data_IF_508640769967
#
_entry.id   IF_508640769967
#
_cell.length_a   1.000
_cell.length_b   1.000
_cell.length_c   1.000
_cell.angle_alpha   90.00
_cell.angle_beta   90.00
_cell.angle_gamma   90.00
#
_symmetry.space_group_name_H-M   'P 1'
#
loop_
_entity.id
_entity.type
_entity.pdbx_description
1 polymer ?
#
# COMPACT_ATOMS: atom_id res chain seq x y z
N UNK A 1 16.45 12.57 -17.33
CA UNK A 1 17.58 11.25 -16.60
C UNK A 1 17.56 10.18 -17.44
N UNK A 2 19.14 9.83 -17.95
CA UNK A 2 18.99 9.06 -19.06
C UNK A 2 18.48 7.62 -19.13
N UNK A 3 18.15 7.07 -20.08
CA UNK A 3 17.50 5.66 -20.06
C UNK A 3 18.62 4.71 -19.74
N UNK A 4 19.92 5.19 -19.60
CA UNK A 4 21.20 4.09 -18.54
C UNK A 4 20.77 4.45 -17.08
N UNK A 5 20.80 5.86 -16.76
CA UNK A 5 20.44 5.60 -15.20
C UNK A 5 19.30 5.35 -14.64
N UNK A 6 18.30 5.17 -15.32
CA UNK A 6 17.00 4.64 -15.01
C UNK A 6 17.27 2.97 -14.47
N UNK A 7 17.89 2.26 -16.46
CA UNK A 7 18.28 0.78 -15.99
C UNK A 7 19.07 0.52 -14.86
N UNK A 8 19.74 1.38 -14.98
CA UNK A 8 21.01 1.74 -13.48
C UNK A 8 20.54 1.04 -12.31
N UNK A 9 19.18 2.14 -11.74
CA UNK A 9 18.57 2.20 -10.85
C UNK A 9 17.76 0.81 -10.71
N UNK A 10 17.19 0.63 -11.88
CA UNK A 10 16.16 -0.58 -11.61
C UNK A 10 16.91 -2.14 -11.36
N UNK A 11 18.36 -2.27 -11.66
CA UNK A 11 19.00 -3.33 -11.56
C UNK A 11 19.33 -3.34 -10.00
N UNK A 12 19.62 -2.11 -9.27
CA UNK A 12 20.47 -1.80 -8.17
C UNK A 12 19.45 -2.40 -7.10
N UNK A 13 17.91 -1.76 -7.29
CA UNK A 13 16.53 -1.94 -6.30
C UNK A 13 16.45 -3.48 -6.59
N UNK A 14 16.07 -4.26 -7.74
CA UNK A 14 15.97 -5.85 -7.83
C UNK A 14 16.96 -6.38 -7.33
N UNK A 15 18.12 -6.19 -7.25
CA UNK A 15 19.57 -7.19 -7.06
C UNK A 15 19.08 -7.03 -5.63
N UNK A 16 19.09 -5.22 -4.56
CA UNK A 16 18.70 -5.30 -3.35
C UNK A 16 17.89 -6.20 -2.68
N UNK A 17 16.75 -6.43 -3.37
CA UNK A 17 15.85 -7.20 -3.17
C UNK A 17 15.96 -8.40 -3.26
N UNK A 18 16.74 -9.45 -4.06
CA UNK A 18 16.97 -10.88 -4.23
C UNK A 18 17.95 -10.60 -3.02
N UNK A 19 19.42 -10.03 -3.19
CA UNK A 19 20.01 -10.39 -1.76
C UNK A 19 19.57 -10.13 -0.27
N UNK A 20 18.17 -9.53 -0.13
CA UNK A 20 17.32 -9.41 1.26
C UNK A 20 16.52 -10.88 1.43
N UNK A 21 15.49 -11.10 -0.21
CA UNK A 21 15.42 -12.43 0.07
C UNK A 21 16.03 -13.51 0.47
N UNK A 22 17.59 -13.93 -0.36
CA UNK A 22 18.71 -14.95 0.21
C UNK A 22 19.11 -14.73 1.68
N UNK A 23 19.03 -14.03 2.28
CA UNK A 23 19.65 -13.32 3.32
C UNK A 23 17.94 -13.84 4.44
N UNK A 24 17.19 -13.51 4.16
CA UNK A 24 15.83 -14.41 4.80
C UNK A 24 15.90 -15.74 5.14
N UNK A 25 15.54 -16.25 3.65
CA UNK A 25 15.77 -17.80 4.18
C UNK A 25 17.31 -18.57 4.62
N UNK A 26 18.33 -17.72 4.71
CA UNK A 26 19.55 -18.37 5.09
C UNK A 26 19.14 -17.91 7.33
N UNK A 27 18.54 -17.12 7.31
CA UNK A 27 18.50 -17.35 8.89
C UNK A 27 17.74 -18.13 9.56
N UNK A 28 17.89 -18.89 10.40
CA UNK A 28 17.12 -20.20 11.31
C UNK A 28 16.11 -20.06 11.50
N UNK A 29 14.96 -21.16 10.74
CA UNK A 29 13.58 -21.40 11.12
C UNK A 29 12.69 -20.36 12.28
N UNK A 30 12.89 -19.10 12.48
CA UNK A 30 11.60 -18.59 13.42
C UNK A 30 10.45 -19.94 13.77
N UNK A 31 10.38 -20.68 15.05
CA UNK A 31 9.04 -21.14 15.07
C UNK A 31 7.77 -20.04 15.36
N UNK A 32 7.10 -20.22 14.07
CA UNK A 32 6.15 -18.73 14.26
C UNK A 32 5.19 -19.66 15.00
N UNK A 33 5.16 -19.59 16.29
CA UNK A 33 3.50 -19.64 16.97
C UNK A 33 2.35 -19.35 16.14
N UNK A 34 2.12 -20.12 15.65
CA UNK A 34 0.64 -19.63 14.50
C UNK A 34 -0.68 -19.90 15.31
N UNK A 35 -1.02 -18.16 16.19
CA UNK A 35 -2.29 -17.73 16.36
C UNK A 35 -3.11 -18.78 16.27
N UNK A 36 -3.66 -19.13 17.07
CA UNK A 36 -5.11 -19.97 17.50
C UNK A 36 -6.18 -19.39 17.20
N UNK A 37 -6.21 -18.55 16.20
CA UNK A 37 -7.24 -17.86 15.17
C UNK A 37 -8.26 -18.27 14.82
N UNK A 38 -9.40 -19.37 14.77
CA UNK A 38 -10.43 -20.08 13.85
C UNK A 38 -11.11 -18.93 12.57
N UNK A 39 -11.02 -17.73 13.25
CA UNK A 39 -11.47 -16.84 12.13
C UNK A 39 -10.74 -16.11 10.94
N UNK A 40 -11.42 -16.69 9.81
CA UNK A 40 -11.29 -16.40 8.41
C UNK A 40 -12.26 -15.09 7.68
N UNK A 41 -11.42 -13.78 7.34
CA UNK A 41 -12.01 -13.39 6.39
C UNK A 41 -11.84 -14.28 5.00
N UNK A 42 -13.23 -14.48 4.41
CA UNK A 42 -13.37 -15.62 3.29
C UNK A 42 -13.78 -14.23 2.52
N UNK A 43 -14.31 -12.80 2.46
CA UNK A 43 -15.08 -12.72 1.27
C UNK A 43 -15.11 -11.03 1.75
N UNK A 44 -14.57 -9.98 0.58
CA UNK A 44 -15.08 -8.38 0.94
C UNK A 44 -16.70 -8.39 0.65
N UNK A 45 -17.37 -7.31 1.39
CA UNK A 45 -18.24 -6.80 1.29
C UNK A 45 -18.69 -5.83 0.00
N UNK A 46 -19.57 -5.80 -0.48
CA UNK A 46 -19.68 -4.72 -1.58
C UNK A 46 -19.82 -3.12 -0.38
N UNK A 47 -19.16 -2.24 -1.03
CA UNK A 47 -19.22 -0.64 -0.54
C UNK A 47 -20.85 0.43 -1.01
N UNK A 48 -20.84 1.01 -0.73
CA UNK A 48 -21.95 2.10 -1.85
C UNK A 48 -20.76 3.41 -2.04
N UNK A 49 -21.69 3.98 -3.10
CA UNK A 49 -21.18 5.31 -3.54
C UNK A 49 -21.05 6.31 -2.72
N UNK A 50 -21.27 6.55 -0.89
CA UNK A 50 -20.94 7.52 -0.89
C UNK A 50 -19.26 6.77 0.27
N UNK A 51 -19.46 5.42 0.56
CA UNK A 51 -18.05 5.19 1.29
C UNK A 51 -17.39 5.47 0.32
N UNK A 52 -17.17 4.94 -1.40
CA UNK A 52 -16.33 5.42 -2.43
C UNK A 52 -16.02 6.44 -2.27
N UNK A 53 -17.31 7.60 -2.21
CA UNK A 53 -16.96 9.14 -2.30
C UNK A 53 -15.43 9.86 -0.99
N UNK A 54 -16.51 8.71 -0.11
CA UNK A 54 -15.81 9.78 1.31
C UNK A 54 -14.30 8.92 1.20
N UNK A 55 -14.05 8.08 0.61
CA UNK A 55 -12.31 7.05 0.25
C UNK A 55 -11.91 7.89 -0.63
N UNK A 56 -12.18 8.49 -2.11
CA UNK A 56 -11.87 9.43 -3.01
C UNK A 56 -11.37 10.72 -2.41
N UNK A 57 -12.28 11.16 -1.18
CA UNK A 57 -12.22 12.58 -0.36
C UNK A 57 -10.76 12.44 0.57
N UNK A 58 -10.61 11.54 1.07
CA UNK A 58 -9.47 11.33 1.79
C UNK A 58 -7.97 10.47 1.10
N UNK A 59 -8.42 10.81 0.07
CA UNK A 59 -6.34 10.25 -0.94
C UNK A 59 -6.65 11.39 -0.91
N UNK A 60 -4.99 11.45 -1.44
CA UNK A 60 -4.35 12.56 -1.90
C UNK A 60 -4.67 12.98 -3.50
N UNK A 61 -4.85 14.04 -3.88
CA UNK A 61 -4.84 14.14 -5.23
C UNK A 61 -3.48 14.03 -6.42
N UNK A 62 -2.89 12.55 -5.64
CA UNK A 62 -1.93 12.75 -6.67
C UNK A 62 -1.68 11.71 -7.78
N UNK A 63 -1.71 12.42 -9.30
CA UNK A 63 -1.59 11.79 -10.34
C UNK A 63 -0.65 11.08 -11.04
N UNK A 64 -1.03 9.73 -11.61
CA UNK A 64 -0.25 8.79 -11.89
C UNK A 64 -0.18 9.54 -13.52
N UNK A 65 1.30 9.26 -14.53
CA UNK A 65 1.05 9.36 -15.76
C UNK A 65 0.59 7.86 -16.00
N UNK A 66 0.13 7.24 -15.34
CA UNK A 66 -0.59 5.96 -15.82
C UNK A 66 -2.21 6.26 -15.68
N UNK A 67 -2.59 7.28 -15.42
CA UNK A 67 -4.21 7.70 -15.02
C UNK A 67 -4.49 7.91 -16.41
N UNK A 68 -5.64 7.46 -16.44
CA UNK A 68 -6.61 8.23 -17.76
C UNK A 68 -6.98 9.34 -17.75
N UNK A 69 -7.05 10.02 -16.83
CA UNK A 69 -6.98 11.42 -16.45
C UNK A 69 -6.72 12.06 -15.28
N UNK A 70 -6.16 13.18 -15.42
CA UNK A 70 -5.55 13.56 -13.99
C UNK A 70 -6.35 14.05 -13.04
N UNK A 71 -5.68 13.58 -11.63
CA UNK A 71 -6.74 12.59 -10.43
C UNK A 71 -7.51 14.22 -9.98
N UNK A 72 -7.11 15.34 -10.04
CA UNK A 72 -7.59 16.59 -9.89
C UNK A 72 -9.27 16.52 -10.85
N UNK A 73 -8.75 16.14 -12.01
CA UNK A 73 -10.03 16.66 -12.94
C UNK A 73 -11.32 15.39 -12.67
N UNK A 74 -10.96 13.79 -12.12
CA UNK A 74 -11.46 12.65 -11.85
C UNK A 74 -12.37 13.52 -10.56
N UNK A 75 -11.51 13.74 -9.48
CA UNK A 75 -12.62 14.75 -8.44
C UNK A 75 -13.66 15.76 -8.63
N UNK A 76 -13.27 16.49 -9.60
CA UNK A 76 -14.12 17.53 -10.18
C UNK A 76 -15.19 17.30 -10.67
N UNK A 77 -15.36 16.37 -11.51
CA UNK A 77 -16.25 15.31 -12.11
C UNK A 77 -16.75 13.90 -11.18
N UNK A 78 -16.49 13.85 -10.41
CA UNK A 78 -16.87 12.83 -9.06
C UNK A 78 -18.39 12.15 -9.13
N UNK A 79 -19.19 13.15 -8.56
CA UNK A 79 -20.62 12.96 -9.04
C UNK A 79 -21.19 12.03 -10.14
N UNK A 80 -20.72 12.55 -11.07
CA UNK A 80 -21.09 11.95 -12.96
C UNK A 80 -20.26 10.45 -12.61
N UNK A 81 -19.89 10.20 -12.07
CA UNK A 81 -18.72 9.12 -12.48
C UNK A 81 -18.68 8.22 -11.22
N UNK A 82 -19.22 8.84 -9.83
CA UNK A 82 -19.35 7.72 -8.57
C UNK A 82 -20.05 6.28 -8.93
N UNK A 83 -21.71 5.78 -9.57
CA UNK A 83 -21.77 5.10 -9.70
C UNK A 83 -21.19 3.67 -10.44
N UNK A 84 -20.09 4.33 -11.52
CA UNK A 84 -19.43 3.76 -12.05
C UNK A 84 -18.58 3.23 -11.21
N UNK A 85 -17.80 4.51 -10.51
CA UNK A 85 -16.54 3.60 -9.73
C UNK A 85 -16.92 2.82 -8.36
N UNK A 86 -17.96 2.80 -7.71
CA UNK A 86 -18.35 1.81 -6.94
C UNK A 86 -18.68 0.47 -7.97
N UNK A 87 -19.13 0.77 -9.13
CA UNK A 87 -19.41 -0.66 -9.64
C UNK A 87 -17.82 -1.53 -9.98
N UNK A 88 -16.87 -0.74 -10.79
CA UNK A 88 -15.93 -0.95 -10.45
C UNK A 88 -14.94 -1.96 -9.24
N UNK A 89 -15.32 -0.97 -8.23
CA UNK A 89 -14.78 -1.29 -6.92
C UNK A 89 -15.60 -2.82 -6.51
N UNK A 90 -17.12 -2.92 -6.34
CA UNK A 90 -17.58 -3.82 -6.24
C UNK A 90 -17.04 -5.53 -7.02
N UNK A 91 -17.02 -4.67 -7.93
CA UNK A 91 -16.71 -5.91 -9.13
C UNK A 91 -15.38 -6.30 -8.74
N UNK A 92 -13.99 -5.60 -8.01
CA UNK A 92 -13.37 -6.00 -7.86
C UNK A 92 -13.16 -7.11 -6.18
N UNK A 93 -13.87 -7.05 -5.43
CA UNK A 93 -14.83 -6.92 -4.17
C UNK A 93 -14.78 -8.67 -3.97
N UNK A 94 -15.88 -8.66 -4.99
CA UNK A 94 -16.87 -9.95 -5.40
C UNK A 94 -15.95 -10.55 -6.08
N UNK A 95 -15.26 -10.35 -6.99
CA UNK A 95 -14.25 -11.74 -7.83
C UNK A 95 -13.20 -11.80 -7.05
N UNK A 96 -12.80 -10.74 -5.67
CA UNK A 96 -11.30 -11.37 -5.15
C UNK A 96 -10.28 -10.91 -6.42
N UNK A 97 -10.29 -10.57 -7.34
CA UNK A 97 -9.61 -10.02 -8.41
C UNK A 97 -9.21 -8.58 -8.66
N UNK A 98 -8.00 -8.51 -8.49
CA UNK A 98 -6.90 -6.72 -8.64
C UNK A 98 -7.16 -6.61 -10.25
N UNK A 99 -7.47 -5.48 -10.45
CA UNK A 99 -7.66 -5.03 -11.75
C UNK A 99 -5.86 -5.24 -12.60
N UNK A 100 -5.74 -6.19 -13.50
CA UNK A 100 -4.36 -6.26 -14.28
C UNK A 100 -3.96 -4.35 -14.32
N UNK A 101 -4.40 -3.91 -15.43
CA UNK A 101 -4.07 -2.71 -15.57
C UNK A 101 -3.78 -1.41 -14.34
N UNK A 102 -4.85 -1.87 -13.45
CA UNK A 102 -4.51 -0.61 -11.94
C UNK A 102 -3.22 -1.09 -11.51
N UNK A 103 -2.49 -2.48 -11.33
CA UNK A 103 -1.53 -3.02 -10.69
C UNK A 103 -0.06 -2.93 -11.05
N UNK A 104 0.02 -2.00 -12.31
CA UNK A 104 0.94 -1.71 -12.53
C UNK A 104 1.31 -0.29 -12.21
N UNK A 105 2.52 -0.31 -11.46
CA UNK A 105 3.18 1.47 -10.44
C UNK A 105 3.98 2.12 -11.18
N UNK A 106 4.61 3.15 -11.44
CA UNK A 106 5.68 3.94 -11.77
C UNK A 106 6.54 4.27 -10.49
N UNK A 107 7.80 3.39 -10.83
CA UNK A 107 8.75 3.58 -9.45
C UNK A 107 9.41 5.19 -10.08
N UNK A 108 9.62 5.86 -8.46
CA UNK A 108 9.73 6.68 -8.40
C UNK A 108 10.97 7.29 -7.54
N UNK A 109 12.43 7.59 -8.06
CA UNK A 109 13.35 7.13 -6.90
C UNK A 109 13.63 8.26 -6.15
N UNK A 110 13.09 8.48 -5.20
CA UNK A 110 13.24 9.63 -4.55
C UNK A 110 14.35 9.40 -2.92
N UNK A 111 14.94 11.42 -3.48
CA UNK A 111 16.42 10.80 -2.22
C UNK A 111 16.10 10.86 -0.55
N UNK A 112 16.33 10.19 0.04
CA UNK A 112 15.82 9.70 1.40
C UNK A 112 16.05 10.98 2.66
N UNK A 113 16.97 12.08 2.06
CA UNK A 113 16.81 13.04 2.12
C UNK A 113 18.04 13.81 1.53
N UNK A 114 17.18 15.46 1.31
CA UNK A 114 17.70 16.58 0.65
C UNK A 114 18.88 16.81 0.49
N UNK A 115 20.11 16.58 2.20
CA UNK A 115 21.48 16.71 1.90
C UNK A 115 22.41 15.33 1.86
N UNK A 116 21.49 14.46 1.44
CA UNK A 116 22.38 13.52 0.73
C UNK A 116 23.19 13.69 -0.46
N UNK A 117 24.04 12.42 -1.12
CA UNK A 117 24.56 12.64 -2.14
C UNK A 117 23.85 11.89 -2.86
N UNK A 118 23.76 12.85 -4.22
CA UNK A 118 22.50 11.85 -5.45
C UNK A 118 22.97 11.13 -6.47
N UNK A 119 24.71 11.24 -6.50
CA UNK A 119 25.20 10.41 -7.12
C UNK A 119 25.01 8.56 -6.61
N UNK A 120 24.92 9.02 -5.36
CA UNK A 120 25.00 6.97 -4.04
C UNK A 120 23.58 6.64 -4.40
N UNK A 121 23.49 6.24 -4.80
CA UNK A 121 22.25 4.38 -5.83
C UNK A 121 21.43 4.50 -4.10
N UNK A 122 22.42 3.87 -3.21
CA UNK A 122 21.52 3.53 -1.82
C UNK A 122 20.97 4.66 -0.86
N UNK A 123 21.31 6.36 -1.40
CA UNK A 123 20.17 7.20 -0.20
C UNK A 123 18.82 7.35 -1.48
N UNK A 124 18.67 6.66 -1.91
CA UNK A 124 17.61 6.38 -2.75
C UNK A 124 16.14 5.68 -2.18
N UNK A 125 15.20 5.95 -2.07
CA UNK A 125 14.09 4.99 -1.46
C UNK A 125 12.99 4.64 -3.09
N UNK A 126 12.84 3.76 -3.51
CA UNK A 126 11.89 3.70 -4.67
C UNK A 126 10.03 3.79 -4.24
N UNK A 127 9.27 4.59 -5.12
CA UNK A 127 8.17 5.17 -4.48
C UNK A 127 7.26 4.39 -5.62
N UNK A 128 6.61 3.85 -5.19
CA UNK A 128 5.63 3.46 -6.02
C UNK A 128 4.69 3.78 -6.39
N UNK A 129 4.35 4.51 -7.49
CA UNK A 129 3.42 5.28 -7.65
C UNK A 129 2.22 4.56 -8.44
N UNK A 130 1.16 4.31 -7.89
CA UNK A 130 0.14 3.49 -8.56
C UNK A 130 -0.79 4.33 -9.22
N UNK A 131 -1.43 3.86 -10.17
CA UNK A 131 -2.90 4.61 -10.95
C UNK A 131 -3.95 5.63 -9.69
N UNK A 132 -4.56 5.98 -10.24
CA UNK A 132 -5.65 6.71 -8.56
C UNK A 132 -6.87 5.70 -8.36
N UNK A 133 -6.90 4.96 -9.45
CA UNK A 133 -8.25 4.16 -9.12
C UNK A 133 -7.60 2.80 -8.41
N UNK A 134 -6.27 2.32 -8.84
CA UNK A 134 -5.62 1.39 -8.06
C UNK A 134 -5.46 1.68 -6.40
N UNK A 135 -4.77 2.73 -5.95
CA UNK A 135 -5.19 3.56 -4.72
C UNK A 135 -6.45 3.21 -3.93
N UNK A 136 -7.25 3.60 -4.90
CA UNK A 136 -8.92 3.76 -4.38
C UNK A 136 -9.31 1.85 -3.77
N UNK A 137 -9.17 1.23 -4.75
CA UNK A 137 -9.20 0.21 -4.59
C UNK A 137 -8.60 -0.79 -3.64
N UNK A 138 -7.48 -0.27 -3.49
CA UNK A 138 -6.10 -0.64 -2.16
C UNK A 138 -6.78 -0.31 -1.27
N UNK A 139 -7.22 1.27 -0.62
CA UNK A 139 -8.03 1.87 0.38
C UNK A 139 -9.05 1.36 0.56
N UNK A 140 -10.42 0.55 -0.48
CA UNK A 140 -11.27 -0.08 0.06
C UNK A 140 -10.89 -1.62 0.67
N UNK A 141 -10.16 -2.23 -0.14
CA UNK A 141 -9.73 -3.09 0.58
C UNK A 141 -8.72 -3.12 2.21
N UNK A 142 -8.35 -2.34 2.17
CA UNK A 142 -7.32 -2.23 3.66
C UNK A 142 -8.54 -1.95 4.91
N UNK A 143 -9.00 -0.81 3.89
CA UNK A 143 -10.51 -0.81 5.60
C UNK A 143 -11.23 -2.21 5.88
N UNK A 144 -11.89 -2.87 4.50
CA UNK A 144 -12.05 -3.79 5.28
C UNK A 144 -11.15 -4.91 6.07
N UNK A 145 -9.94 -5.25 5.60
CA UNK A 145 -9.26 -5.87 6.39
C UNK A 145 -8.78 -5.60 7.71
N UNK A 146 -8.44 -4.37 7.85
CA UNK A 146 -8.33 -3.49 9.31
C UNK A 146 -9.12 -3.67 9.84
N UNK A 147 -10.53 -3.44 9.76
CA UNK A 147 -12.01 -3.28 10.40
C UNK A 147 -11.82 -4.53 11.04
N UNK A 148 -11.66 -6.20 10.04
CA UNK A 148 -11.69 -7.10 10.43
C UNK A 148 -10.88 -7.56 11.59
N UNK A 149 -9.38 -7.13 11.39
CA UNK A 149 -8.44 -7.39 12.36
C UNK A 149 -8.83 -6.39 13.70
N UNK A 150 -9.26 -5.43 13.78
CA UNK A 150 -9.59 -4.98 14.97
C UNK A 150 -10.94 -5.71 15.57
N UNK A 151 -12.14 -6.02 15.23
CA UNK A 151 -13.55 -6.19 15.70
C UNK A 151 -12.82 -7.56 16.54
N UNK A 152 -11.81 -8.88 15.86
CA UNK A 152 -11.70 -9.72 16.08
C UNK A 152 -10.26 -9.88 16.92
N UNK A 153 -9.48 -8.55 17.33
CA UNK A 153 -8.40 -8.46 18.03
C UNK A 153 -7.12 -9.38 17.74
N UNK A 154 -7.36 -9.29 16.07
CA UNK A 154 -5.77 -10.54 15.49
C UNK A 154 -4.65 -9.43 15.06
N UNK A 155 -4.71 -8.52 15.78
CA UNK A 155 -3.30 -7.94 15.81
C UNK A 155 -2.65 -8.31 16.70
N UNK A 156 -1.26 -8.20 16.07
CA UNK A 156 -0.12 -8.94 17.41
C UNK A 156 -0.02 -7.77 18.45
N UNK A 157 -0.09 -8.50 19.21
CA UNK A 157 -0.03 -6.94 20.68
C UNK A 157 1.42 -6.27 20.82
N UNK A 158 2.45 -6.42 20.30
CA UNK A 158 3.89 -5.91 19.92
C UNK A 158 4.16 -5.26 18.76
N UNK A 159 2.77 -5.27 17.66
CA UNK A 159 2.79 -4.59 16.90
C UNK A 159 2.29 -3.29 17.06
N UNK A 160 3.41 -2.22 16.54
CA UNK A 160 2.81 -0.49 16.56
C UNK A 160 3.22 0.33 15.26
N UNK A 161 3.63 -0.60 14.63
CA UNK A 161 3.61 -0.60 13.51
C UNK A 161 2.84 -0.69 12.56
N UNK A 162 2.13 0.28 11.72
CA UNK A 162 0.87 0.13 10.64
C UNK A 162 -0.31 0.47 11.41
N UNK A 163 -0.62 0.49 12.75
CA UNK A 163 -1.76 0.46 13.76
C UNK A 163 -2.59 1.52 14.33
N UNK A 164 -3.22 1.86 13.65
CA UNK A 164 -3.95 3.23 14.37
C UNK A 164 -3.81 3.43 16.17
N UNK A 165 -3.52 4.49 15.99
CA UNK A 165 -3.46 5.09 17.43
C UNK A 165 -2.26 4.36 18.35
N UNK A 166 -1.34 3.56 17.53
CA UNK A 166 0.48 3.46 17.83
C UNK A 166 0.98 4.40 16.84
N UNK A 167 2.18 4.41 17.61
CA UNK A 167 3.32 5.13 17.11
C UNK A 167 5.07 4.61 17.19
N UNK A 168 5.77 5.23 17.02
CA UNK A 168 7.53 4.64 17.31
C UNK A 168 7.83 4.89 19.01
N UNK A 169 6.76 5.92 19.62
CA UNK A 169 7.03 6.26 20.95
C UNK A 169 6.66 5.26 21.66
N UNK A 170 5.09 4.71 21.27
CA UNK A 170 4.39 3.82 21.81
C UNK A 170 5.33 1.98 21.85
N UNK A 171 5.94 2.22 20.73
CA UNK A 171 6.70 1.25 20.78
C UNK A 171 7.62 0.98 21.51
N UNK A 172 8.41 2.35 21.73
CA UNK A 172 9.62 2.26 22.97
C UNK A 172 9.34 2.17 23.86
N UNK A 173 8.43 2.70 24.30
CA UNK A 173 8.00 2.93 25.69
C UNK A 173 7.40 0.89 26.48
N UNK A 174 7.05 0.08 25.09
CA UNK A 174 6.59 -0.95 25.86
C UNK A 174 8.20 -1.90 25.85
N UNK A 175 8.82 -1.31 25.09
CA UNK A 175 10.49 -2.16 25.82
C UNK A 175 11.23 -1.62 27.16
N UNK A 176 10.76 -0.24 27.25
CA UNK A 176 11.32 0.06 28.42
C UNK A 176 10.90 0.17 29.29
N UNK A 177 9.58 0.21 29.74
CA UNK A 177 8.62 -0.07 30.69
C UNK A 177 7.68 -1.53 30.66
N UNK A 178 7.76 -2.42 29.97
CA UNK A 178 7.30 -3.45 30.17
C UNK A 178 8.58 -4.87 30.51
#
# INVERSE_FOLDING_TARGET
>A
MSTSKCNEFARFFNDKVQSIKLAINSTTQMTTVQPSTHLSLTNFTPVTDQIVQETISSLSSSTCCLDELPTRFLKSVLSSLLPQLTHLVNSSLQSGAFPQALKTAVIKPLLKKSSLDATVLNNYRPISNLPFLGKLLEKVVYKQLNDFLQINNCFDTFQSGFRPHHSTETALIKVTDD
#
